data_IF_112616399355
#
_entry.id   IF_112616399355
#
_cell.length_a   1.000
_cell.length_b   1.000
_cell.length_c   1.000
_cell.angle_alpha   90.00
_cell.angle_beta   90.00
_cell.angle_gamma   90.00
#
_symmetry.space_group_name_H-M   'P 1'
#
loop_
_entity.id
_entity.type
_entity.pdbx_description
1 polymer ?
#
# COMPACT_ATOMS: atom_id res chain seq x y z
N UNK A 1 -6.48 -2.57 20.57
CA UNK A 1 -6.57 -2.09 19.59
C UNK A 1 -7.18 -2.42 18.08
N UNK A 2 -7.69 -1.81 17.73
CA UNK A 2 -8.93 -2.22 16.69
C UNK A 2 -7.72 -2.15 15.18
N UNK A 3 -6.86 -2.84 14.82
CA UNK A 3 -5.83 -3.24 13.80
C UNK A 3 -7.24 -3.38 12.09
N UNK A 4 -7.60 -3.86 12.23
CA UNK A 4 -8.39 -4.57 11.18
C UNK A 4 -9.08 -3.22 10.70
N UNK A 5 -9.44 -2.50 11.05
CA UNK A 5 -10.67 -1.14 10.68
C UNK A 5 -8.92 -0.45 10.62
N UNK A 6 -8.12 -0.21 10.72
CA UNK A 6 -7.52 0.84 10.32
C UNK A 6 -6.58 0.11 8.97
N UNK A 7 -6.35 -1.17 8.69
CA UNK A 7 -5.88 -2.03 7.57
C UNK A 7 -7.16 -1.42 6.37
N UNK A 8 -8.69 -1.32 6.82
CA UNK A 8 -9.51 -1.18 5.90
C UNK A 8 -9.57 -0.19 5.55
N UNK A 9 -9.12 1.06 6.45
CA UNK A 9 -8.77 2.65 6.32
C UNK A 9 -7.81 2.71 4.88
N UNK A 10 -6.46 2.38 5.49
CA UNK A 10 -5.41 2.80 5.23
C UNK A 10 -4.92 1.99 3.73
N UNK A 11 -5.78 1.27 3.18
CA UNK A 11 -5.94 0.38 1.66
C UNK A 11 -6.00 1.15 0.46
N UNK A 12 -5.10 0.39 -0.67
CA UNK A 12 -4.83 1.00 -2.27
C UNK A 12 -6.62 1.62 -2.32
N UNK A 13 -7.69 0.52 -2.30
CA UNK A 13 -8.65 0.21 -2.80
C UNK A 13 -9.56 2.06 -2.27
N UNK A 14 -9.17 2.34 -1.10
CA UNK A 14 -9.18 3.62 -0.61
C UNK A 14 -9.03 5.05 -1.50
N UNK A 15 -7.68 4.74 -1.97
CA UNK A 15 -6.68 5.61 -2.88
C UNK A 15 -7.09 5.54 -4.02
N UNK A 16 -7.92 4.59 -4.50
CA UNK A 16 -8.19 4.46 -5.82
C UNK A 16 -9.75 5.14 -6.30
N UNK A 17 -10.88 5.22 -5.05
CA UNK A 17 -11.77 5.93 -4.46
C UNK A 17 -11.73 7.48 -4.82
N UNK A 18 -10.62 7.68 -3.89
CA UNK A 18 -9.84 9.22 -3.77
C UNK A 18 -10.06 9.61 -5.32
N UNK A 19 -9.09 8.89 -5.73
CA UNK A 19 -8.23 8.94 -7.09
C UNK A 19 -10.25 9.46 -8.24
N UNK A 20 -10.71 8.55 -8.04
CA UNK A 20 -11.99 8.49 -9.41
C UNK A 20 -12.80 9.79 -8.46
N UNK A 21 -12.72 10.20 -7.64
CA UNK A 21 -13.57 11.47 -7.11
C UNK A 21 -13.01 12.41 -7.70
N UNK A 22 -12.08 12.62 -7.22
CA UNK A 22 -10.93 13.85 -8.11
C UNK A 22 -11.05 14.01 -9.50
N UNK A 23 -10.73 12.96 -9.93
CA UNK A 23 -10.55 12.66 -11.64
C UNK A 23 -11.62 12.54 -12.54
N UNK A 24 -12.16 11.22 -12.16
CA UNK A 24 -13.36 11.53 -12.86
C UNK A 24 -14.28 11.87 -12.72
N UNK A 25 -15.33 11.63 -11.39
CA UNK A 25 -16.36 12.47 -11.18
C UNK A 25 -16.27 14.33 -10.40
N UNK A 26 -14.84 14.72 -10.80
CA UNK A 26 -14.52 16.12 -10.41
C UNK A 26 -15.39 16.73 -9.25
N UNK A 27 -15.59 16.02 -8.45
CA UNK A 27 -16.02 16.61 -7.00
C UNK A 27 -15.28 17.58 -6.34
N UNK A 28 -15.92 18.66 -5.94
CA UNK A 28 -15.26 19.91 -5.66
C UNK A 28 -14.57 19.64 -4.16
N UNK A 29 -14.88 18.89 -3.77
CA UNK A 29 -15.19 17.96 -1.99
C UNK A 29 -13.55 17.30 -2.02
N UNK A 30 -13.25 16.78 -3.04
CA UNK A 30 -12.08 15.85 -3.17
C UNK A 30 -10.72 16.48 -4.11
N UNK A 31 -10.86 17.77 -4.53
CA UNK A 31 -9.94 18.20 -5.34
C UNK A 31 -8.47 18.21 -4.64
N UNK A 32 -7.50 18.48 -5.37
CA UNK A 32 -6.35 18.28 -4.18
C UNK A 32 -5.50 16.79 -3.76
N UNK A 33 -6.60 16.03 -3.64
CA UNK A 33 -6.52 14.98 -2.70
C UNK A 33 -4.99 13.89 -3.73
N UNK A 34 -4.46 14.12 -4.04
CA UNK A 34 -3.69 13.81 -4.53
C UNK A 34 -2.49 12.92 -3.79
N UNK A 35 -1.91 13.93 -3.13
CA UNK A 35 -0.90 13.50 -1.58
C UNK A 35 -1.70 12.63 -0.67
N UNK A 36 -3.19 12.78 -0.43
CA UNK A 36 -3.07 11.21 0.20
C UNK A 36 -3.61 10.46 -0.67
N UNK A 37 -3.60 10.09 -2.07
CA UNK A 37 -3.84 9.19 -2.74
C UNK A 37 -2.33 8.23 -2.60
N UNK A 38 -1.22 9.18 -2.71
CA UNK A 38 -0.08 8.53 -2.18
C UNK A 38 0.52 7.64 -1.07
N UNK A 39 -0.18 8.98 -0.23
CA UNK A 39 0.15 8.37 1.10
C UNK A 39 -0.30 6.88 1.40
N UNK A 40 -1.90 7.34 0.93
CA UNK A 40 -2.24 5.71 1.19
C UNK A 40 -1.74 4.50 0.39
N UNK A 41 -1.02 4.48 -0.89
CA UNK A 41 -0.57 3.87 -1.35
C UNK A 41 0.48 2.98 -0.83
N UNK A 42 1.50 4.15 0.12
CA UNK A 42 2.52 3.91 0.57
C UNK A 42 2.72 3.25 1.31
N UNK A 43 1.32 3.54 2.43
CA UNK A 43 1.06 3.10 3.83
C UNK A 43 0.43 1.45 3.60
N UNK A 44 -0.42 1.05 2.24
CA UNK A 44 -0.53 -0.37 2.03
C UNK A 44 0.30 -0.98 1.50
N UNK A 45 1.24 -0.51 0.92
CA UNK A 45 2.66 -1.35 0.51
C UNK A 45 3.14 -1.70 1.38
N UNK A 46 4.00 -0.55 2.31
CA UNK A 46 4.37 -0.75 3.81
C UNK A 46 4.05 -1.77 4.77
N UNK A 47 2.93 -2.06 4.73
CA UNK A 47 1.76 -2.73 5.32
C UNK A 47 1.61 -4.68 5.11
N UNK A 48 1.32 -4.28 3.65
CA UNK A 48 1.84 -5.70 2.81
C UNK A 48 3.24 -6.16 2.52
N UNK A 49 4.32 -5.67 2.81
CA UNK A 49 5.63 -5.81 2.99
C UNK A 49 6.23 -6.39 4.53
N UNK A 50 5.65 -5.65 5.47
CA UNK A 50 6.17 -6.01 6.77
C UNK A 50 4.98 -7.08 7.36
N UNK A 51 3.94 -7.14 6.66
CA UNK A 51 2.77 -8.27 7.10
C UNK A 51 2.69 -9.39 6.00
N UNK A 52 3.80 -9.76 5.12
CA UNK A 52 4.20 -10.56 3.95
C UNK A 52 4.52 -11.97 4.49
N UNK A 53 4.11 -12.83 4.76
CA UNK A 53 3.73 -14.42 5.27
C UNK A 53 3.75 -15.44 4.11
N UNK A 54 3.28 -15.15 2.78
CA UNK A 54 2.62 -16.29 1.90
C UNK A 54 3.68 -16.25 0.83
N UNK A 55 4.83 -17.74 1.03
CA UNK A 55 5.36 -17.95 0.15
C UNK A 55 5.03 -17.78 -1.41
N UNK A 56 3.76 -17.87 -1.51
CA UNK A 56 3.57 -18.33 -3.45
C UNK A 56 2.39 -16.65 -3.68
N UNK A 57 2.89 -15.59 -2.35
CA UNK A 57 2.56 -14.76 -3.10
C UNK A 57 3.26 -13.91 -3.59
N UNK A 58 2.61 -13.12 -4.26
CA UNK A 58 3.73 -12.00 -5.46
C UNK A 58 3.70 -10.78 -5.10
N UNK A 59 4.74 -9.33 -5.57
CA UNK A 59 4.89 -8.06 -5.12
C UNK A 59 5.14 -7.87 -3.54
N UNK A 60 4.55 -7.08 -2.80
CA UNK A 60 4.59 -6.42 -1.83
C UNK A 60 4.40 -7.23 -0.46
N UNK A 61 3.43 -8.26 -1.10
CA UNK A 61 2.76 -9.08 -0.22
C UNK A 61 3.89 -10.53 -0.05
N UNK A 62 5.00 -10.90 -0.77
CA UNK A 62 5.42 -11.85 -1.09
C UNK A 62 6.46 -11.65 0.13
N UNK A 63 6.88 -12.78 0.98
CA UNK A 63 7.92 -12.86 2.31
C UNK A 63 9.15 -12.18 1.53
N UNK A 64 9.86 -11.23 2.29
CA UNK A 64 10.93 -10.33 2.65
C UNK A 64 12.06 -11.99 2.29
N UNK A 65 12.74 -12.06 0.92
CA UNK A 65 13.92 -13.04 0.80
C UNK A 65 15.22 -12.55 0.82
N UNK A 66 15.73 -13.38 1.68
CA UNK A 66 17.47 -12.63 1.74
C UNK A 66 17.85 -12.48 0.45
N UNK A 67 17.73 -13.02 -0.62
CA UNK A 67 18.25 -13.09 -1.44
C UNK A 67 18.21 -11.73 -2.96
N UNK A 68 17.11 -10.90 -1.99
CA UNK A 68 16.92 -9.63 -3.06
C UNK A 68 17.16 -8.65 -2.44
N UNK A 69 17.71 -8.46 -1.16
CA UNK A 69 18.74 -7.38 -0.57
C UNK A 69 20.09 -7.96 -1.02
N UNK A 70 21.04 -6.76 -1.40
CA UNK A 70 22.19 -6.89 -2.06
C UNK A 70 23.24 -7.31 -1.24
N UNK A 71 22.82 -8.40 -0.04
CA UNK A 71 23.83 -8.29 0.78
C UNK A 71 24.76 -9.33 0.14
N UNK A 72 25.49 -9.07 -0.50
CA UNK A 72 26.85 -10.16 -1.03
C UNK A 72 27.15 -10.74 0.18
N UNK A 73 26.80 -12.07 0.17
CA UNK A 73 26.92 -13.42 1.03
C UNK A 73 28.65 -13.63 0.71
N UNK A 74 29.47 -13.04 1.25
CA UNK A 74 30.93 -13.52 1.15
C UNK A 74 31.33 -14.28 2.76
N UNK A 75 31.00 -15.65 2.54
CA UNK A 75 31.93 -16.47 3.50
C UNK A 75 31.21 -17.77 2.85
#
# INVERSE_FOLDING_TARGET
>A
MKVKLATQVFSSSVADALEYCNTLLHLPQFRGCEEMVEFLRTIDAAFDVLNSRNPLEKGYKAPMRSTKIGLNKSC
#
